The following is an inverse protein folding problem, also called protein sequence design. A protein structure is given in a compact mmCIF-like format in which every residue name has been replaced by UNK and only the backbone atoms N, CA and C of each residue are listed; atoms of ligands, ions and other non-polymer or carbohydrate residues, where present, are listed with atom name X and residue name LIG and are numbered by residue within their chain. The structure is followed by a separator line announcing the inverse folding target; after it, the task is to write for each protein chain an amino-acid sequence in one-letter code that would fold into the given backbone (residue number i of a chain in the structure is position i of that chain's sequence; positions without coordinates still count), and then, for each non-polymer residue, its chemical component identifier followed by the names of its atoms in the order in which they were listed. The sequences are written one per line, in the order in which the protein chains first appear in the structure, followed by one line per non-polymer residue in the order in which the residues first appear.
data_IF_006804138269
#
_entry.id   IF_006804138269
#
_cell.length_a   1.000
_cell.length_b   1.000
_cell.length_c   1.000
_cell.angle_alpha   90.00
_cell.angle_beta   90.00
_cell.angle_gamma   90.00
#
_symmetry.space_group_name_H-M   'P 1'
#
loop_
_entity.id
_entity.type
_entity.pdbx_description
1 polymer ?
#
# COMPACT_ATOMS: atom_id res chain seq x y z
N UNK A 1 6.09 19.88 12.63
CA UNK A 1 4.85 19.82 12.70
C UNK A 1 4.65 19.22 14.58
N UNK A 2 5.33 17.81 14.85
CA UNK A 2 5.79 17.65 16.17
C UNK A 2 6.05 18.14 17.24
N UNK A 3 7.37 19.14 16.64
CA UNK A 3 7.89 20.43 18.10
C UNK A 3 7.22 20.97 17.78
N UNK A 4 6.32 21.71 17.06
CA UNK A 4 5.32 22.85 17.00
C UNK A 4 4.21 22.69 18.01
N UNK A 5 3.65 21.22 18.19
CA UNK A 5 2.64 20.87 18.62
C UNK A 5 2.89 20.65 20.21
N UNK A 6 4.18 19.96 20.47
CA UNK A 6 4.88 19.77 21.93
C UNK A 6 5.51 21.00 22.38
N UNK A 7 5.61 22.11 21.23
CA UNK A 7 5.80 23.24 22.25
C UNK A 7 4.33 24.09 22.10
N UNK A 8 3.51 23.56 21.61
CA UNK A 8 2.32 24.76 22.09
C UNK A 8 1.45 23.55 23.33
N UNK A 9 1.68 22.36 23.49
CA UNK A 9 1.49 21.29 24.73
C UNK A 9 2.02 21.59 25.95
N UNK A 10 3.57 21.97 25.84
CA UNK A 10 4.38 22.49 26.79
C UNK A 10 3.67 23.78 27.29
N UNK A 11 3.02 24.68 26.87
CA UNK A 11 3.04 26.22 26.89
C UNK A 11 1.61 26.49 27.63
N UNK A 12 0.81 25.66 27.71
CA UNK A 12 -0.72 25.53 28.16
C UNK A 12 -0.98 24.76 29.45
N UNK A 13 -0.99 25.73 30.27
CA UNK A 13 -2.25 24.68 31.15
C UNK A 13 -3.56 24.57 31.30
N UNK A 14 -4.29 24.64 30.47
CA UNK A 14 -5.59 24.90 29.95
C UNK A 14 -6.09 23.63 29.22
N UNK A 15 -6.31 22.78 30.25
CA UNK A 15 -7.12 21.40 29.52
C UNK A 15 -8.07 21.78 28.18
N UNK A 16 -8.81 22.58 28.35
CA UNK A 16 -9.96 22.92 27.06
C UNK A 16 -8.93 23.37 25.72
N UNK A 17 -8.02 24.24 25.61
CA UNK A 17 -6.86 24.68 25.08
C UNK A 17 -6.55 22.93 24.50
N UNK A 18 -5.71 22.75 25.38
CA UNK A 18 -5.01 21.62 24.98
C UNK A 18 -6.05 20.20 24.30
N UNK A 19 -7.10 20.26 24.74
CA UNK A 19 -7.89 18.64 24.03
C UNK A 19 -8.21 20.03 22.55
N UNK A 20 -8.71 21.06 22.14
CA UNK A 20 -8.58 21.78 20.91
C UNK A 20 -7.15 21.93 20.08
N UNK A 21 -6.14 22.08 20.18
CA UNK A 21 -4.94 21.84 19.98
C UNK A 21 -4.67 20.22 19.46
N UNK A 22 -4.85 19.62 20.40
CA UNK A 22 -4.81 17.89 19.89
C UNK A 22 -5.73 17.51 18.94
N UNK A 23 -6.92 17.98 18.95
CA UNK A 23 -7.88 17.29 18.06
C UNK A 23 -7.48 18.40 16.33
N UNK A 24 -7.06 19.24 16.40
CA UNK A 24 -6.33 19.90 15.61
C UNK A 24 -5.19 19.33 14.87
N UNK A 25 -4.37 18.99 15.78
CA UNK A 25 -3.63 18.28 14.99
C UNK A 25 -3.66 17.14 14.37
N UNK A 26 -4.33 16.55 14.87
CA UNK A 26 -5.12 15.07 14.42
C UNK A 26 -6.01 14.93 13.21
N UNK A 27 -6.75 16.06 13.24
CA UNK A 27 -6.81 16.72 11.49
C UNK A 27 -6.36 17.16 10.67
N UNK A 28 -5.45 17.89 10.85
CA UNK A 28 -4.42 17.84 10.42
C UNK A 28 -3.27 16.69 9.83
N UNK A 29 -2.70 15.76 11.08
CA UNK A 29 -2.11 14.46 10.38
C UNK A 29 -3.19 13.80 9.73
N UNK A 30 -4.09 13.32 10.16
CA UNK A 30 -5.38 12.63 8.76
C UNK A 30 -5.24 12.85 8.01
N UNK A 31 -5.24 14.46 7.41
CA UNK A 31 -5.95 15.25 6.03
C UNK A 31 -4.55 14.61 5.25
N UNK A 32 -3.34 15.28 6.35
CA UNK A 32 -2.08 15.31 5.29
C UNK A 32 -1.24 14.21 4.88
N UNK A 33 -0.74 13.36 6.46
CA UNK A 33 -0.21 12.04 6.42
C UNK A 33 -1.20 10.66 6.03
N UNK A 34 -2.55 10.74 5.74
CA UNK A 34 -3.12 9.43 5.58
C UNK A 34 -3.83 10.45 4.27
N UNK A 35 -4.59 11.08 3.97
CA UNK A 35 -5.06 11.73 2.97
C UNK A 35 -4.38 11.94 2.14
N UNK A 36 -3.68 13.11 2.40
CA UNK A 36 -2.48 13.87 1.12
C UNK A 36 -1.55 12.69 0.93
N UNK A 37 -1.23 12.07 1.52
CA UNK A 37 -0.38 10.78 0.88
C UNK A 37 -0.89 9.66 0.29
N UNK A 38 -2.10 9.11 0.56
CA UNK A 38 -2.81 8.09 -0.38
C UNK A 38 -2.87 8.92 -1.84
N UNK A 39 -3.27 9.66 -1.75
CA UNK A 39 -3.37 10.92 -3.08
C UNK A 39 -2.23 11.13 -4.24
N UNK A 40 -0.91 10.92 -3.35
CA UNK A 40 0.25 11.23 -4.07
C UNK A 40 0.83 10.06 -4.06
N UNK A 41 0.60 9.08 -3.17
CA UNK A 41 0.85 7.11 -3.63
C UNK A 41 0.32 6.84 -5.17
N UNK A 42 -1.15 7.20 -5.25
CA UNK A 42 -2.33 7.31 -6.29
C UNK A 42 -1.23 7.76 -7.64
N UNK A 43 -1.08 8.89 -7.86
CA UNK A 43 -0.10 9.75 -8.58
C UNK A 43 0.86 8.82 -9.32
N UNK A 44 1.62 8.62 -8.55
CA UNK A 44 2.67 7.81 -8.28
C UNK A 44 2.41 6.91 -9.22
N UNK A 45 1.58 5.79 -8.72
CA UNK A 45 1.14 4.66 -9.23
C UNK A 45 0.77 4.91 -10.58
N UNK A 46 -0.21 5.77 -11.06
CA UNK A 46 -0.25 6.37 -12.43
C UNK A 46 0.64 6.40 -13.28
N UNK A 47 1.59 7.00 -12.90
CA UNK A 47 2.94 7.52 -13.60
C UNK A 47 3.50 5.56 -14.06
N UNK A 48 3.89 5.05 -12.52
CA UNK A 48 4.25 3.82 -13.08
C UNK A 48 3.98 3.06 -14.10
N UNK A 49 2.32 3.10 -13.70
CA UNK A 49 1.85 2.32 -14.51
C UNK A 49 1.69 2.55 -16.30
N UNK A 50 1.87 3.51 -16.71
CA UNK A 50 2.12 4.57 -17.75
C UNK A 50 4.17 4.10 -18.22
N UNK A 51 4.49 4.30 -17.15
CA UNK A 51 6.05 3.76 -17.73
C UNK A 51 5.86 2.70 -18.55
N UNK A 52 5.57 1.40 -17.68
CA UNK A 52 5.15 -0.06 -17.69
C UNK A 52 4.65 -0.47 -18.78
N UNK A 53 3.61 0.52 -19.50
CA UNK A 53 2.46 -0.10 -20.86
C UNK A 53 1.91 -0.93 -19.99
N UNK A 54 1.59 -0.97 -18.50
CA UNK A 54 0.87 -1.89 -18.10
C UNK A 54 -1.01 -1.71 -18.00
N UNK A 55 -1.71 -2.65 -19.01
CA UNK A 55 -3.09 -2.47 -18.82
C UNK A 55 -4.30 -3.28 -18.75
N UNK A 56 -3.39 -4.22 -17.05
CA UNK A 56 -4.41 -5.31 -16.79
C UNK A 56 -3.90 -5.30 -15.34
N UNK A 57 -4.69 -5.32 -13.98
CA UNK A 57 -4.52 -5.17 -12.81
C UNK A 57 -4.97 -6.06 -11.88
N UNK A 58 -4.94 -6.30 -10.72
CA UNK A 58 -5.13 -6.97 -9.87
C UNK A 58 -5.14 -6.55 -8.43
N UNK A 59 -5.94 -6.68 -7.80
CA UNK A 59 -5.94 -5.92 -6.41
C UNK A 59 -6.37 -7.32 -5.37
N UNK A 60 -5.66 -7.42 -4.41
CA UNK A 60 -5.78 -8.27 -3.42
C UNK A 60 -6.71 -7.77 -1.92
N UNK A 61 -7.69 -8.69 -1.16
CA UNK A 61 -7.94 -8.20 -0.47
C UNK A 61 -8.92 -6.43 -0.39
N UNK A 62 -8.97 -6.07 0.46
CA UNK A 62 -9.86 -4.75 0.88
C UNK A 62 -8.96 -3.45 1.40
N UNK A 63 -7.63 -3.25 0.55
CA UNK A 63 -7.02 -2.24 0.44
C UNK A 63 -6.94 -1.00 -0.07
N UNK A 64 -7.52 -0.02 0.98
CA UNK A 64 -8.42 1.65 0.18
C UNK A 64 -7.37 2.59 -0.40
N UNK A 65 -5.71 2.33 0.10
CA UNK A 65 -4.40 2.46 -1.03
C UNK A 65 -4.22 2.01 -2.48
N UNK A 66 -4.49 0.69 -2.45
CA UNK A 66 -4.62 -0.16 -3.53
C UNK A 66 -5.90 0.16 -4.81
N UNK A 67 -7.43 0.80 -4.03
CA UNK A 67 -8.27 0.85 -4.63
C UNK A 67 -8.06 2.17 -4.86
N UNK A 68 -7.83 3.12 -4.19
CA UNK A 68 -7.70 4.51 -4.69
C UNK A 68 -6.24 4.61 -5.90
N UNK A 69 -5.38 3.69 -5.88
CA UNK A 69 -4.18 4.05 -6.23
C UNK A 69 -4.94 3.21 -8.16
N UNK A 70 -5.59 2.56 -8.27
CA UNK A 70 -6.40 1.95 -8.91
C UNK A 70 -7.04 2.86 -9.56
N UNK A 71 -8.17 3.63 -8.78
CA UNK A 71 -9.18 4.69 -9.31
C UNK A 71 -8.03 5.54 -9.73
N UNK A 72 -6.70 6.05 -9.88
CA UNK A 72 -5.91 7.24 -10.56
C UNK A 72 -5.73 6.97 -12.24
N UNK A 73 -5.35 5.37 -12.05
CA UNK A 73 -5.24 5.36 -13.59
C UNK A 73 -6.82 4.92 -14.15
N UNK A 74 -6.23 5.06 -15.61
CA UNK A 74 -7.77 5.56 -16.95
C UNK A 74 -8.50 4.74 -16.86
N UNK A 75 -9.81 4.44 -16.80
CA UNK A 75 -11.43 4.13 -16.66
C UNK A 75 -10.99 2.44 -17.66
N UNK A 76 -10.05 3.03 -18.34
CA UNK A 76 -10.30 1.60 -20.02
C UNK A 76 -9.36 0.33 -19.05
N UNK A 77 -8.60 0.43 -18.08
CA UNK A 77 -7.65 -0.66 -17.40
C UNK A 77 -8.56 -1.72 -16.94
N UNK A 78 -8.27 -3.45 -17.15
CA UNK A 78 -8.60 -4.66 -16.74
C UNK A 78 -8.59 -4.07 -15.48
N UNK A 79 -9.60 -4.76 -14.24
CA UNK A 79 -9.06 -5.14 -13.20
C UNK A 79 -9.63 -6.45 -12.97
N UNK A 80 -9.03 -7.06 -11.70
CA UNK A 80 -9.42 -8.43 -11.08
C UNK A 80 -9.08 -8.06 -9.57
N UNK A 81 -10.35 -8.38 -8.54
CA UNK A 81 -10.34 -8.40 -7.78
C UNK A 81 -9.83 -10.36 -6.87
N UNK A 82 -9.14 -9.74 -6.22
CA UNK A 82 -8.86 -11.38 -5.16
C UNK A 82 -9.28 -11.37 -4.34
N UNK A 83 -9.74 -12.34 -3.52
CA UNK A 83 -10.49 -12.06 -1.89
C UNK A 83 -10.17 -13.70 -1.54
N UNK A 84 -10.51 -13.28 -0.18
CA UNK A 84 -10.38 -14.34 0.78
C UNK A 84 -11.29 -14.61 1.88
N UNK A 85 -11.48 -15.62 2.35
CA UNK A 85 -12.17 -15.93 3.60
C UNK A 85 -11.62 -15.61 5.24
N UNK A 86 -12.15 -15.44 6.43
CA UNK A 86 -13.59 -15.40 5.93
C UNK A 86 -14.34 -13.17 5.88
N UNK A 87 -13.77 -12.76 5.39
CA UNK A 87 -14.14 -11.56 5.71
C UNK A 87 -14.80 -10.74 4.19
N UNK A 88 -14.21 -11.53 3.03
CA UNK A 88 -14.16 -11.19 1.93
C UNK A 88 -14.27 -9.61 1.86
N UNK A 89 -13.80 -8.52 2.45
CA UNK A 89 -12.66 -7.27 1.97
C UNK A 89 -13.01 -6.59 0.45
N UNK A 90 -12.69 -7.65 -0.65
CA UNK A 90 -12.41 -7.33 -1.71
C UNK A 90 -13.65 -7.25 -2.38
N UNK A 91 -14.62 -8.01 -1.86
CA UNK A 91 -16.35 -7.84 -2.31
C UNK A 91 -16.70 -6.44 -2.39
N UNK A 92 -16.88 -5.51 -1.15
CA UNK A 92 -16.69 -4.67 -1.58
C UNK A 92 -16.19 -3.58 -1.99
N UNK A 93 -14.58 -4.04 -2.39
CA UNK A 93 -13.67 -2.84 -3.15
C UNK A 93 -14.38 -3.28 -4.56
N UNK A 94 -14.34 -4.49 -5.37
CA UNK A 94 -15.01 -4.96 -6.61
C UNK A 94 -16.38 -3.75 -6.74
N UNK A 95 -17.40 -3.90 -5.69
CA UNK A 95 -18.15 -3.31 -5.93
C UNK A 95 -18.39 -1.93 -5.90
N UNK A 96 -17.27 -1.13 -5.33
CA UNK A 96 -16.81 0.36 -5.50
C UNK A 96 -16.12 0.66 -6.59
N UNK A 97 -15.19 -0.12 -7.20
CA UNK A 97 -14.50 -0.03 -8.64
C UNK A 97 -15.34 -0.03 -9.94
N UNK A 98 -16.22 -1.36 -9.34
CA UNK A 98 -17.32 -1.36 -10.65
C UNK A 98 -18.04 -0.04 -10.79
N UNK A 99 -18.45 0.70 -9.57
CA UNK A 99 -19.75 1.66 -9.67
C UNK A 99 -18.78 2.88 -10.10
N UNK A 100 -17.41 3.17 -9.21
CA UNK A 100 -16.78 4.21 -9.43
C UNK A 100 -16.02 4.41 -11.47
N UNK A 101 -16.04 3.36 -11.77
CA UNK A 101 -15.49 3.09 -13.04
C UNK A 101 -15.95 2.87 -14.42
N UNK A 102 -17.53 2.06 -13.92
CA UNK A 102 -18.13 1.64 -14.91
C UNK A 102 -17.48 0.39 -15.97
N UNK A 103 -15.99 0.21 -15.24
CA UNK A 103 -15.89 -1.18 -16.45
C UNK A 103 -15.82 -2.42 -15.72
N UNK A 104 -15.85 -3.14 -16.55
CA UNK A 104 -15.76 -4.65 -15.80
C UNK A 104 -14.55 -5.24 -15.33
N UNK A 105 -15.25 -5.52 -13.86
CA UNK A 105 -14.33 -5.84 -12.42
C UNK A 105 -14.37 -7.26 -12.79
N UNK A 106 -13.51 -8.02 -12.97
CA UNK A 106 -13.10 -9.97 -12.34
C UNK A 106 -13.59 -9.59 -10.97
N UNK A 107 -14.54 -10.59 -10.24
CA UNK A 107 -14.00 -11.08 -8.94
C UNK A 107 -13.88 -12.22 -9.03
N UNK A 108 -13.08 -12.73 -7.61
CA UNK A 108 -12.51 -14.05 -7.84
C UNK A 108 -11.87 -14.72 -6.54
N UNK A 109 -11.68 -15.77 -5.59
CA UNK A 109 -11.37 -16.35 -4.72
C UNK A 109 -9.91 -16.89 -4.63
N UNK A 110 -9.13 -16.82 -3.80
CA UNK A 110 -7.56 -16.89 -3.06
C UNK A 110 -7.17 -18.49 -4.24
N UNK A 111 -8.60 -19.22 -3.97
CA UNK A 111 -8.97 -20.41 -4.72
C UNK A 111 -8.60 -20.93 -6.27
N UNK A 112 -8.72 -19.83 -6.86
CA UNK A 112 -8.80 -19.61 -8.54
C UNK A 112 -7.96 -18.27 -8.26
N UNK A 113 -6.85 -17.81 -7.74
CA UNK A 113 -6.18 -17.12 -8.00
C UNK A 113 -4.81 -16.90 -9.40
N UNK A 114 -4.43 -18.14 -9.15
CA UNK A 114 -3.79 -18.75 -10.94
C UNK A 114 -4.51 -18.17 -11.74
N UNK A 115 -5.72 -18.75 -12.07
CA UNK A 115 -6.52 -18.41 -13.47
C UNK A 115 -6.88 -17.25 -13.58
N UNK A 116 -7.11 -16.80 -12.37
CA UNK A 116 -7.15 -15.03 -12.08
C UNK A 116 -6.23 -13.77 -12.55
N UNK A 117 -4.42 -14.14 -12.46
CA UNK A 117 -4.01 -14.06 -12.95
C UNK A 117 -3.23 -14.17 -14.36
N UNK A 118 -3.58 -14.84 -14.89
CA UNK A 118 -3.10 -15.11 -16.39
C UNK A 118 -3.52 -13.76 -16.98
N UNK A 119 -2.92 -13.24 -17.39
CA UNK A 119 -2.96 -11.86 -18.46
C UNK A 119 -3.28 -10.84 -17.34
N UNK A 120 -2.51 -10.83 -16.35
CA UNK A 120 -2.27 -9.88 -15.51
C UNK A 120 -1.39 -9.18 -15.92
N UNK A 121 -0.69 -8.29 -15.62
CA UNK A 121 0.84 -6.94 -16.25
C UNK A 121 0.70 -7.10 -14.31
N UNK A 122 0.21 -6.32 -13.59
CA UNK A 122 0.77 -5.97 -12.04
C UNK A 122 -0.81 -6.55 -10.65
N UNK A 123 0.05 -6.94 -10.19
CA UNK A 123 -0.51 -7.11 -8.64
C UNK A 123 -0.19 -6.32 -7.75
N UNK A 124 -1.17 -5.02 -7.48
CA UNK A 124 -1.78 -4.41 -6.35
C UNK A 124 -1.72 -4.65 -4.74
N UNK A 125 -0.52 -4.75 -3.86
CA UNK A 125 -1.00 -5.01 -2.74
C UNK A 125 -1.38 -4.17 -1.18
N UNK A 126 -1.93 -3.76 -0.68
CA UNK A 126 -1.82 -2.58 0.28
C UNK A 126 -0.87 -3.64 1.25
N UNK A 127 -0.36 -2.70 1.92
CA UNK A 127 1.08 -2.84 3.35
C UNK A 127 -0.42 -2.52 4.76
N UNK A 128 0.00 -3.61 5.53
CA UNK A 128 -0.11 -3.03 6.79
C UNK A 128 1.46 -2.43 7.45
N UNK A 129 2.11 -3.09 7.14
CA UNK A 129 3.50 -2.46 7.46
C UNK A 129 4.61 -2.77 6.65
N UNK A 130 5.58 -1.91 6.79
CA UNK A 130 6.91 -1.77 5.95
C UNK A 130 7.85 -1.98 6.85
N UNK A 131 8.35 -3.18 7.07
CA UNK A 131 9.82 -3.09 7.77
C UNK A 131 10.97 -2.22 7.13
N UNK A 132 11.86 -2.23 8.15
CA UNK A 132 13.30 -1.44 7.96
C UNK A 132 14.26 -2.24 7.25
N UNK A 133 13.70 -3.94 7.03
CA UNK A 133 14.72 -4.76 6.53
C UNK A 133 13.98 -4.75 4.63
N UNK A 134 12.97 -4.19 4.59
CA UNK A 134 11.76 -3.72 3.34
C UNK A 134 10.77 -5.17 3.16
N UNK A 135 10.80 -5.79 4.38
CA UNK A 135 10.02 -6.74 4.45
C UNK A 135 8.33 -6.10 4.84
N UNK A 136 7.20 -6.51 3.99
CA UNK A 136 5.80 -5.90 3.98
C UNK A 136 5.08 -6.80 4.78
N UNK A 137 4.13 -6.18 6.14
CA UNK A 137 3.11 -7.32 6.56
C UNK A 137 2.03 -6.67 5.72
N UNK A 138 1.23 -7.93 5.03
CA UNK A 138 0.26 -7.67 4.22
C UNK A 138 -1.10 -8.28 5.12
N UNK A 139 -1.56 -8.58 4.44
CA UNK A 139 -3.56 -9.43 4.88
C UNK A 139 -3.03 -11.10 4.56
N UNK A 140 -3.97 -11.52 5.77
CA UNK A 140 -3.72 -13.13 5.14
C UNK A 140 -4.05 -13.75 4.05
N UNK A 141 -3.05 -14.31 3.54
CA UNK A 141 -2.97 -15.07 2.29
C UNK A 141 -2.80 -14.08 0.79
N UNK A 142 -2.18 -12.76 1.47
CA UNK A 142 -0.97 -12.50 0.16
C UNK A 142 0.07 -12.98 -0.34
N UNK A 143 0.90 -13.66 1.02
CA UNK A 143 2.27 -14.25 0.38
C UNK A 143 1.51 -15.08 -0.74
N UNK A 144 0.40 -16.09 -0.84
CA UNK A 144 0.38 -17.18 -1.64
C UNK A 144 -0.18 -16.10 -2.84
N UNK A 145 -0.72 -15.04 -3.26
CA UNK A 145 -1.21 -14.13 -4.13
C UNK A 145 0.40 -14.33 -4.97
N UNK A 146 1.00 -13.36 -3.98
CA UNK A 146 2.29 -13.24 -4.54
C UNK A 146 3.14 -14.10 -5.17
N UNK A 147 3.41 -15.28 -4.54
CA UNK A 147 4.08 -16.33 -4.77
C UNK A 147 3.65 -16.46 -6.17
N UNK A 148 2.06 -17.15 -6.52
CA UNK A 148 1.39 -16.99 -7.54
C UNK A 148 2.32 -16.59 -9.18
N UNK A 149 1.72 -14.69 -8.18
CA UNK A 149 2.07 -14.22 -9.59
C UNK A 149 3.64 -14.19 -9.81
N UNK A 150 4.67 -14.41 -9.20
CA UNK A 150 6.32 -14.43 -9.05
C UNK A 150 6.11 -15.57 -10.49
N UNK A 151 5.42 -16.50 -9.96
CA UNK A 151 5.65 -17.85 -10.87
C UNK A 151 5.02 -17.82 -12.32
N UNK A 152 3.95 -16.70 -12.30
CA UNK A 152 3.38 -16.48 -13.50
C UNK A 152 4.29 -15.31 -14.56
N UNK A 153 5.14 -14.47 -13.74
CA UNK A 153 5.96 -13.35 -14.44
C UNK A 153 4.71 -11.95 -14.09
N UNK A 154 4.12 -12.27 -13.13
CA UNK A 154 3.26 -10.94 -13.12
C UNK A 154 4.10 -10.02 -11.87
N UNK A 155 4.03 -8.82 -12.41
CA UNK A 155 4.87 -7.52 -11.40
C UNK A 155 3.86 -7.48 -10.33
N UNK A 156 4.40 -7.51 -8.95
CA UNK A 156 4.35 -7.48 -8.00
C UNK A 156 4.67 -5.40 -7.13
N UNK A 157 3.70 -4.80 -7.23
CA UNK A 157 3.59 -3.88 -6.56
C UNK A 157 2.53 -3.37 -5.25
N UNK A 158 3.87 -3.40 -4.12
CA UNK A 158 2.75 -2.57 -3.08
C UNK A 158 2.77 -1.45 -2.79
N UNK A 159 1.46 -1.08 -2.45
CA UNK A 159 1.26 0.59 -2.22
C UNK A 159 1.12 0.65 -0.84
N UNK A 160 1.31 1.83 -0.09
CA UNK A 160 1.17 2.11 1.08
C UNK A 160 1.44 3.42 1.53
N UNK A 161 1.30 4.24 2.65
CA UNK A 161 1.92 5.44 3.13
C UNK A 161 2.82 5.55 3.84
N UNK A 162 3.89 6.76 4.14
CA UNK A 162 4.63 6.79 4.95
C UNK A 162 4.76 5.82 6.64
N UNK A 163 3.29 6.47 7.08
CA UNK A 163 2.78 6.03 8.53
C UNK A 163 2.99 4.33 8.76
N UNK A 164 2.90 4.02 8.09
CA UNK A 164 3.23 2.15 8.05
C UNK A 164 4.23 1.90 7.99
N UNK A 165 5.59 2.61 7.92
CA UNK A 165 6.76 2.60 7.87
C UNK A 165 7.02 2.41 9.46
N UNK A 166 7.76 1.14 9.74
CA UNK A 166 8.37 1.01 11.11
C UNK A 166 9.79 0.68 11.58
N UNK A 167 10.58 0.97 12.36
CA UNK A 167 12.00 0.81 13.07
C UNK A 167 12.09 -0.66 13.15
N UNK A 168 10.61 -1.59 12.72
CA UNK A 168 11.39 -3.21 13.57
C UNK A 168 11.58 -4.28 12.06
N UNK A 169 12.36 -5.23 12.55
CA UNK A 169 12.55 -5.78 11.55
C UNK A 169 12.10 -7.21 11.33
N UNK A 170 11.72 -7.66 10.25
CA UNK A 170 10.65 -8.73 10.74
C UNK A 170 11.51 -10.18 10.00
N UNK A 171 11.65 -11.01 10.19
CA UNK A 171 12.41 -12.08 10.36
C UNK A 171 11.46 -13.20 9.88
N UNK A 172 10.49 -13.62 10.59
CA UNK A 172 9.69 -14.79 10.43
C UNK A 172 8.99 -14.78 9.41
N UNK A 173 8.10 -15.99 8.96
CA UNK A 173 7.47 -15.68 7.51
C UNK A 173 5.87 -15.41 7.53
N UNK A 174 5.21 -15.33 8.94
CA UNK A 174 4.19 -14.65 9.17
C UNK A 174 4.43 -13.79 10.67
N UNK A 175 3.31 -12.66 10.69
CA UNK A 175 3.62 -12.03 11.97
C UNK A 175 2.67 -11.74 12.36
N UNK A 176 2.21 -11.47 14.04
CA UNK A 176 0.85 -11.15 14.25
C UNK A 176 -0.39 -11.75 13.50
N UNK A 177 -0.84 -13.06 12.81
CA UNK A 177 -1.46 -13.48 11.88
C UNK A 177 -1.68 -12.31 10.56
N UNK A 178 -0.43 -11.84 10.45
CA UNK A 178 -0.16 -11.51 8.87
C UNK A 178 0.77 -12.45 7.36
N UNK A 179 0.87 -12.18 6.51
CA UNK A 179 1.11 -12.55 6.33
C UNK A 179 3.14 -11.59 5.54
N UNK A 180 4.17 -12.50 5.43
CA UNK A 180 5.08 -11.27 5.77
C UNK A 180 5.47 -11.92 3.98
N UNK A 181 5.53 -10.44 3.32
CA UNK A 181 6.52 -10.56 1.38
C UNK A 181 7.71 -10.03 1.65
N UNK A 182 8.55 -10.59 1.35
CA UNK A 182 9.97 -10.49 1.18
C UNK A 182 10.04 -9.35 0.11
N UNK A 183 11.31 -8.79 0.13
CA UNK A 183 11.78 -7.67 -0.71
C UNK A 183 11.80 -8.47 -2.10
N UNK A 184 12.50 -9.46 -2.48
CA UNK A 184 13.00 -9.73 -3.38
C UNK A 184 11.73 -9.90 -4.13
N UNK A 185 10.52 -10.14 -3.77
CA UNK A 185 8.99 -10.86 -4.82
C UNK A 185 8.78 -9.53 -5.33
N UNK A 186 9.04 -7.90 -4.44
CA UNK A 186 7.99 -7.28 -4.50
C UNK A 186 9.11 -6.28 -6.08
N UNK A 187 8.25 -6.36 -7.11
CA UNK A 187 8.63 -5.19 -7.82
C UNK A 187 9.10 -3.88 -7.32
N UNK A 188 8.27 -3.48 -6.85
CA UNK A 188 8.61 -1.41 -6.09
C UNK A 188 7.40 -1.88 -5.68
N UNK A 189 7.52 -0.89 -4.02
CA UNK A 189 7.19 -0.53 -3.04
C UNK A 189 6.50 1.48 -3.35
N UNK A 190 5.32 1.70 -3.69
CA UNK A 190 4.75 2.60 -4.06
C UNK A 190 4.39 3.30 -2.51
N UNK A 191 4.79 4.65 -2.48
CA UNK A 191 4.69 5.49 -1.28
C UNK A 191 4.49 7.17 -1.87
N UNK A 192 3.93 7.88 -0.93
CA UNK A 192 4.36 9.62 -1.16
C UNK A 192 6.09 10.02 -1.00
N UNK A 193 6.76 8.75 -0.66
CA UNK A 193 7.78 9.02 -0.90
C UNK A 193 8.72 8.13 -1.49
N UNK A 194 8.41 8.03 -2.81
CA UNK A 194 8.46 7.38 -3.59
C UNK A 194 10.29 6.93 -3.60
N UNK A 195 10.42 5.84 -3.20
CA UNK A 195 11.54 5.68 -3.13
C UNK A 195 12.44 4.82 -4.32
N UNK A 196 11.74 4.16 -5.56
CA UNK A 196 12.33 3.94 -6.98
C UNK A 196 12.81 5.00 -7.49
N UNK A 197 12.69 6.34 -6.75
CA UNK A 197 13.63 7.27 -6.78
C UNK A 197 14.76 7.94 -6.67
N UNK A 198 15.29 6.98 -5.16
CA UNK A 198 15.88 7.44 -4.88
C UNK A 198 17.18 6.74 -5.12
N UNK A 199 18.18 7.20 -5.91
CA UNK A 199 19.61 6.60 -5.95
C UNK A 199 20.06 6.11 -3.93
N UNK A 200 20.48 4.95 -4.55
CA UNK A 200 21.07 3.91 -2.74
C UNK A 200 22.02 5.46 -2.06
N UNK A 201 22.52 6.40 -2.89
CA UNK A 201 23.61 7.44 -2.16
C UNK A 201 21.64 8.42 -1.46
N UNK A 202 21.26 8.42 -2.12
CA UNK A 202 19.92 9.60 -1.82
C UNK A 202 18.82 9.05 -0.59
N UNK A 203 19.06 8.10 -0.34
CA UNK A 203 17.54 7.10 0.75
C UNK A 203 18.44 8.36 2.02
N UNK A 204 17.06 8.52 3.05
CA UNK A 204 17.06 9.20 4.06
C UNK A 204 17.97 7.67 5.12
N UNK A 205 18.66 8.52 5.92
CA UNK A 205 19.82 7.31 6.80
C UNK A 205 19.35 6.18 7.09
N UNK A 206 17.93 6.58 7.41
CA UNK A 206 17.34 4.69 7.73
C UNK A 206 17.36 3.65 7.26
N UNK A 207 17.14 4.20 6.20
CA UNK A 207 17.47 3.28 4.72
C UNK A 207 18.80 3.05 4.16
N UNK A 208 19.48 3.22 4.55
CA UNK A 208 21.44 3.22 4.65
C UNK A 208 21.89 1.96 5.84
N UNK A 209 21.98 1.99 6.88
CA UNK A 209 21.85 0.89 7.57
C UNK A 209 21.95 -0.55 6.74
N UNK A 210 20.71 -0.87 5.84
CA UNK A 210 20.47 -2.18 5.36
C UNK A 210 21.71 -2.19 4.33
N UNK A 211 22.60 -1.17 3.70
CA UNK A 211 22.79 -1.96 2.62
C UNK A 211 23.95 -1.83 3.20
N UNK A 212 24.72 -2.23 4.22
CA UNK A 212 26.16 -2.12 4.97
C UNK A 212 26.24 -3.93 5.78
N UNK A 213 24.97 -4.31 5.68
CA UNK A 213 25.30 -6.01 5.83
C UNK A 213 25.48 -6.73 4.74
#
# INVERSE_FOLDING_TARGET
MRDAVQLQLAACDDDHILYQVALAALDAFVTVRVHGARAKTSAFFDKLSRERYWDSFAVFAGSTVAEEAFLAINIRKQLTVIDVAPQYEGRGVAKRLAAATGASVRYGLLGNCRKLLEGVDAVIIGAEEVAMNGCVLASPGASIVVQIARELGVSVVVTTQAVKFSEGMIVDWSYAGYDVIRPHEILTIVTEMNTSAYSASDAPDVLKVLARC
#
